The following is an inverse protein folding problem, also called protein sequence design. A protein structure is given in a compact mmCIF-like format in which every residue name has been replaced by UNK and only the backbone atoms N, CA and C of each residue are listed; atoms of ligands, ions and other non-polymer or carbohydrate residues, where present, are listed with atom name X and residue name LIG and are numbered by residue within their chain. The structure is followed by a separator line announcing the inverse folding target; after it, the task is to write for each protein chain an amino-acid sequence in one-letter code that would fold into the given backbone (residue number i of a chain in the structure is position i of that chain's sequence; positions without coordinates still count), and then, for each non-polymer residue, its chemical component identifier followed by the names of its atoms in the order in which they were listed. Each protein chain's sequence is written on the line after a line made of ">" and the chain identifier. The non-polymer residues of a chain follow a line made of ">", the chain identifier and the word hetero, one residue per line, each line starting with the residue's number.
data_IF_507441238109
#
_entry.id   IF_507441238109
#
_cell.length_a   1.000
_cell.length_b   1.000
_cell.length_c   1.000
_cell.angle_alpha   90.00
_cell.angle_beta   90.00
_cell.angle_gamma   90.00
#
_symmetry.space_group_name_H-M   'P 1'
#
loop_
_entity.id
_entity.type
_entity.pdbx_description
1 polymer ?
#
# COMPACT_ATOMS: atom_id res chain seq x y z
N UNK A 1 -6.10 17.35 49.60
CA UNK A 1 -6.00 18.62 48.98
C UNK A 1 -5.87 18.93 47.86
N UNK A 2 -6.89 19.34 46.81
CA UNK A 2 -7.11 19.79 45.28
C UNK A 2 -6.33 18.83 44.40
N UNK A 3 -7.95 18.12 43.85
CA UNK A 3 -8.46 17.97 42.71
C UNK A 3 -7.79 19.12 41.47
N UNK A 4 -7.07 18.76 39.98
CA UNK A 4 -7.10 19.02 39.12
C UNK A 4 -7.86 18.90 37.76
N UNK A 5 -9.11 19.06 37.54
CA UNK A 5 -9.46 19.36 36.53
C UNK A 5 -9.27 19.42 35.07
N UNK A 6 -8.51 18.74 33.88
CA UNK A 6 -7.94 19.61 33.36
C UNK A 6 -9.36 19.51 31.94
N UNK A 7 -10.18 20.14 31.85
CA UNK A 7 -11.28 20.24 30.96
C UNK A 7 -10.71 20.82 29.50
N UNK A 8 -10.37 19.70 28.37
CA UNK A 8 -10.00 20.35 27.17
C UNK A 8 -11.25 20.44 26.22
N UNK A 9 -11.76 21.75 26.31
CA UNK A 9 -12.83 22.24 25.48
C UNK A 9 -12.03 22.73 23.74
N UNK A 10 -12.30 22.21 22.81
CA UNK A 10 -12.73 23.24 21.01
C UNK A 10 -11.58 22.62 20.01
N UNK A 11 -12.57 21.97 19.88
CA UNK A 11 -12.74 22.49 17.86
C UNK A 11 -13.59 21.74 17.09
N UNK A 12 -15.21 21.93 16.96
CA UNK A 12 -15.99 21.56 16.23
C UNK A 12 -15.93 22.07 15.08
N UNK A 13 -14.92 21.51 14.18
CA UNK A 13 -14.68 21.80 12.88
C UNK A 13 -15.99 21.53 12.06
N UNK A 14 -17.40 22.22 11.69
CA UNK A 14 -18.44 21.94 10.75
C UNK A 14 -17.41 22.31 9.26
N UNK A 15 -17.20 21.18 8.77
CA UNK A 15 -17.46 21.58 7.42
C UNK A 15 -18.32 20.97 6.49
N UNK A 16 -19.47 21.58 6.04
CA UNK A 16 -20.87 21.56 5.51
C UNK A 16 -20.26 21.59 3.75
N UNK A 17 -20.31 20.42 3.38
CA UNK A 17 -21.02 20.99 1.64
C UNK A 17 -20.81 21.63 0.23
N UNK A 18 -20.13 21.32 -0.55
CA UNK A 18 -20.27 21.52 -2.04
C UNK A 18 -19.92 20.64 -3.09
N UNK A 19 -20.15 18.89 -3.77
CA UNK A 19 -21.41 19.41 -4.42
C UNK A 19 -20.58 19.72 -6.06
N UNK A 20 -20.61 18.48 -6.86
CA UNK A 20 -21.09 18.35 -8.29
C UNK A 20 -19.60 17.83 -8.74
N UNK A 21 -19.19 16.68 -9.27
CA UNK A 21 -18.52 15.93 -10.40
C UNK A 21 -19.06 16.35 -11.86
N UNK A 22 -18.69 17.68 -11.89
CA UNK A 22 -18.98 17.24 -13.67
C UNK A 22 -17.64 18.86 -13.92
N UNK A 23 -16.93 18.41 -15.05
CA UNK A 23 -15.84 18.64 -15.53
C UNK A 23 -14.65 19.30 -14.77
N UNK A 24 -13.69 18.44 -14.93
CA UNK A 24 -12.01 19.25 -15.35
C UNK A 24 -11.31 18.90 -16.47
N UNK A 25 -11.71 18.28 -17.38
CA UNK A 25 -10.79 18.33 -18.57
C UNK A 25 -10.45 19.60 -19.06
N UNK A 26 -9.02 19.76 -18.81
CA UNK A 26 -8.03 21.18 -19.51
C UNK A 26 -8.12 22.59 -18.72
N UNK A 27 -6.93 22.53 -18.06
CA UNK A 27 -6.17 24.41 -18.50
C UNK A 27 -4.72 24.53 -17.76
N UNK A 28 -3.88 24.30 -18.57
CA UNK A 28 -2.43 24.72 -17.98
C UNK A 28 -2.42 26.07 -17.82
N UNK A 29 -2.54 26.56 -17.09
CA UNK A 29 -1.89 28.10 -16.65
C UNK A 29 -0.40 28.13 -15.95
N UNK A 30 0.06 28.93 -16.78
CA UNK A 30 1.36 29.17 -16.87
C UNK A 30 1.55 30.65 -15.38
N UNK A 31 2.46 30.57 -14.74
CA UNK A 31 2.54 31.62 -14.11
C UNK A 31 3.66 31.66 -12.63
N UNK A 32 4.84 32.39 -13.09
CA UNK A 32 5.54 33.26 -12.08
C UNK A 32 6.28 32.34 -10.83
N UNK A 33 7.98 32.02 -11.62
CA UNK A 33 9.07 32.25 -10.36
C UNK A 33 8.80 32.59 -9.29
N UNK A 34 9.37 31.69 -7.87
CA UNK A 34 9.99 31.39 -6.99
C UNK A 34 11.14 30.96 -7.47
N UNK A 35 12.40 32.15 -7.50
CA UNK A 35 13.95 32.05 -7.53
C UNK A 35 13.89 30.93 -6.20
N UNK A 36 14.69 29.92 -6.23
CA UNK A 36 15.28 29.14 -5.25
C UNK A 36 16.75 29.12 -5.84
N UNK A 37 17.76 29.92 -5.24
CA UNK A 37 18.77 30.44 -5.01
C UNK A 37 19.84 28.70 -4.48
N UNK A 38 19.97 28.09 -5.47
CA UNK A 38 20.89 26.81 -5.82
C UNK A 38 22.59 27.32 -5.27
N UNK A 39 22.59 27.31 -4.18
CA UNK A 39 24.04 27.45 -3.69
C UNK A 39 25.17 25.93 -3.99
N UNK A 40 25.58 25.39 -5.16
CA UNK A 40 26.94 24.07 -5.29
C UNK A 40 27.77 24.75 -4.29
N UNK A 41 27.93 23.49 -3.28
CA UNK A 41 29.22 23.08 -2.44
C UNK A 41 29.66 21.35 -2.96
N UNK A 42 30.56 21.82 -3.82
CA UNK A 42 31.09 20.41 -3.78
C UNK A 42 32.36 20.38 -2.74
N UNK A 43 32.50 19.42 -1.88
CA UNK A 43 34.27 18.63 -2.55
C UNK A 43 34.20 17.20 -2.79
N UNK A 44 35.04 17.56 -3.57
CA UNK A 44 36.18 16.21 -4.10
C UNK A 44 37.10 15.97 -3.07
N UNK A 45 37.13 14.40 -2.87
CA UNK A 45 37.99 13.92 -2.67
C UNK A 45 38.21 12.63 -2.19
N UNK A 46 38.11 11.99 -2.90
CA UNK A 46 39.26 10.41 -2.60
C UNK A 46 38.71 9.16 -1.87
N UNK A 47 38.47 8.23 -1.94
CA UNK A 47 38.89 6.72 -1.24
C UNK A 47 38.70 5.76 -2.77
N UNK A 48 39.52 5.03 -3.05
CA UNK A 48 40.03 4.26 -3.67
C UNK A 48 39.39 2.79 -3.70
N UNK A 49 39.04 2.78 -5.28
CA UNK A 49 39.40 1.04 -5.72
C UNK A 49 39.38 0.26 -4.85
N UNK A 50 38.59 -1.19 -4.92
CA UNK A 50 38.83 -2.60 -4.50
C UNK A 50 37.55 -2.95 -5.89
N UNK A 51 38.03 -3.48 -7.11
CA UNK A 51 37.24 -4.32 -7.49
C UNK A 51 37.33 -5.61 -6.88
N UNK A 52 36.25 -5.90 -6.42
CA UNK A 52 35.51 -7.59 -6.27
C UNK A 52 35.15 -7.84 -7.31
N UNK A 53 35.46 -8.29 -8.38
CA UNK A 53 34.99 -9.22 -9.27
C UNK A 53 34.62 -10.75 -8.55
N UNK A 54 33.06 -10.36 -8.32
CA UNK A 54 32.51 -11.67 -8.40
C UNK A 54 32.09 -12.54 -9.20
N UNK A 55 32.75 -13.58 -9.48
CA UNK A 55 32.51 -15.05 -10.59
C UNK A 55 31.37 -14.99 -11.11
N UNK A 56 31.13 -14.75 -12.08
CA UNK A 56 29.62 -15.04 -12.86
C UNK A 56 29.81 -16.43 -12.85
N UNK A 57 29.25 -17.70 -12.08
CA UNK A 57 29.10 -18.63 -12.68
C UNK A 57 28.01 -19.23 -13.31
N UNK A 58 28.53 -18.99 -14.78
CA UNK A 58 27.90 -19.63 -15.41
C UNK A 58 27.68 -21.33 -15.24
N UNK A 59 26.44 -21.55 -14.65
CA UNK A 59 26.32 -23.28 -14.30
C UNK A 59 25.68 -23.53 -15.67
N UNK A 60 26.09 -24.33 -16.54
CA UNK A 60 25.65 -25.30 -17.31
C UNK A 60 24.43 -25.86 -16.93
N UNK A 61 23.93 -26.66 -18.41
CA UNK A 61 22.26 -26.65 -18.15
C UNK A 61 23.00 -28.06 -17.67
N UNK A 62 21.62 -28.72 -16.22
CA UNK A 62 21.34 -29.91 -16.19
C UNK A 62 19.94 -29.81 -17.16
N UNK A 63 19.55 -30.01 -18.01
CA UNK A 63 18.15 -30.61 -18.65
C UNK A 63 17.99 -32.10 -17.43
N UNK A 64 17.03 -31.92 -16.70
CA UNK A 64 16.81 -32.51 -15.91
C UNK A 64 15.61 -33.05 -16.27
N UNK A 65 15.70 -34.00 -17.03
CA UNK A 65 14.02 -34.62 -17.81
C UNK A 65 13.27 -34.61 -16.43
N UNK A 66 12.29 -33.59 -17.48
CA UNK A 66 10.85 -33.88 -16.54
C UNK A 66 10.41 -35.10 -15.95
N UNK A 67 10.11 -35.20 -15.08
CA UNK A 67 9.69 -36.59 -14.88
C UNK A 67 8.18 -36.44 -15.11
N UNK A 68 7.93 -37.64 -16.01
CA UNK A 68 6.68 -38.26 -16.62
C UNK A 68 5.47 -37.37 -15.91
N UNK A 69 4.75 -36.34 -16.09
CA UNK A 69 3.50 -35.96 -15.33
C UNK A 69 2.74 -36.86 -15.17
N UNK A 70 2.65 -37.25 -13.76
CA UNK A 70 1.66 -38.67 -13.21
C UNK A 70 0.86 -37.70 -13.63
N UNK A 71 -0.25 -38.36 -14.41
CA UNK A 71 -1.87 -37.67 -14.11
C UNK A 71 -2.32 -37.71 -12.76
N UNK A 72 -2.25 -36.15 -12.45
CA UNK A 72 -2.88 -35.91 -11.04
C UNK A 72 -4.68 -36.17 -11.33
N UNK A 73 -4.66 -36.99 -10.13
CA UNK A 73 -6.11 -38.11 -10.22
C UNK A 73 -6.67 -36.58 -9.85
N UNK A 74 -7.48 -36.31 -10.61
CA UNK A 74 -8.63 -35.11 -10.61
C UNK A 74 -9.53 -35.50 -9.28
N UNK A 75 -9.02 -34.31 -8.37
CA UNK A 75 -9.31 -34.40 -6.91
C UNK A 75 -11.05 -33.81 -6.94
N UNK A 76 -12.02 -34.26 -5.85
CA UNK A 76 -13.22 -34.53 -5.78
C UNK A 76 -13.45 -32.92 -6.06
N UNK A 77 -14.16 -32.18 -6.65
CA UNK A 77 -14.45 -31.16 -6.98
C UNK A 77 -15.73 -31.09 -5.96
N UNK A 78 -15.28 -30.34 -4.86
CA UNK A 78 -16.48 -29.90 -3.90
C UNK A 78 -16.81 -28.77 -4.72
N UNK A 79 -17.66 -28.83 -4.63
CA UNK A 79 -18.72 -27.62 -5.15
C UNK A 79 -18.30 -26.57 -4.72
N UNK A 80 -18.00 -25.29 -5.49
CA UNK A 80 -17.65 -24.15 -5.22
C UNK A 80 -18.75 -23.41 -4.54
N UNK A 81 -18.96 -22.51 -3.28
CA UNK A 81 -19.92 -21.58 -3.20
C UNK A 81 -20.05 -20.76 -3.92
N UNK A 82 -21.70 -20.82 -4.60
CA UNK A 82 -21.96 -19.45 -5.35
C UNK A 82 -21.04 -18.36 -4.46
N UNK A 83 -20.22 -18.31 -5.36
CA UNK A 83 -19.30 -16.66 -5.13
C UNK A 83 -20.60 -15.27 -5.31
N UNK A 84 -20.88 -14.92 -4.49
CA UNK A 84 -22.08 -13.45 -4.19
C UNK A 84 -21.72 -12.97 -6.35
N UNK A 85 -22.66 -12.13 -6.28
CA UNK A 85 -22.97 -11.38 -7.68
C UNK A 85 -22.24 -10.01 -7.18
N UNK A 86 -20.81 -9.92 -7.95
CA UNK A 86 -19.91 -9.06 -8.10
C UNK A 86 -19.84 -8.44 -7.08
N UNK A 87 -19.09 -8.41 -5.90
CA UNK A 87 -18.19 -7.23 -5.31
C UNK A 87 -17.17 -6.86 -6.71
N UNK A 88 -17.64 -5.63 -6.97
CA UNK A 88 -16.75 -5.07 -8.12
C UNK A 88 -15.18 -5.19 -7.92
N UNK A 89 -14.65 -5.59 -8.31
CA UNK A 89 -13.23 -5.94 -8.18
C UNK A 89 -12.63 -4.60 -8.77
N UNK A 90 -12.24 -3.95 -7.38
CA UNK A 90 -12.01 -2.22 -7.27
C UNK A 90 -10.45 -2.60 -7.65
N UNK A 91 -9.77 -1.22 -7.75
CA UNK A 91 -8.37 -1.34 -8.48
C UNK A 91 -7.29 -1.89 -7.51
N UNK A 92 -6.51 -3.05 -8.52
CA UNK A 92 -5.63 -3.41 -7.34
C UNK A 92 -4.03 -2.77 -7.52
N UNK A 93 -3.78 -2.29 -6.17
CA UNK A 93 -2.79 -1.12 -5.77
C UNK A 93 -1.62 -2.31 -4.77
N UNK A 94 -0.82 -2.28 -5.41
CA UNK A 94 0.54 -3.00 -4.83
C UNK A 94 1.62 -2.11 -4.49
N UNK A 95 1.85 -2.59 -3.01
CA UNK A 95 3.64 -1.52 -2.60
C UNK A 95 4.36 -2.51 -2.19
N UNK A 96 5.88 -2.30 -3.01
CA UNK A 96 6.93 -3.71 -3.09
C UNK A 96 7.68 -2.98 -3.12
N UNK A 97 9.11 -3.14 -3.15
CA UNK A 97 10.39 -2.70 -3.04
C UNK A 97 10.93 -1.93 -3.53
N UNK A 98 10.41 -1.98 -4.73
CA UNK A 98 10.18 -0.76 -6.27
C UNK A 98 9.77 0.13 -6.34
N UNK A 99 8.60 0.25 -5.10
CA UNK A 99 7.92 2.04 -5.04
C UNK A 99 8.45 2.97 -4.00
N UNK A 100 9.81 2.71 -3.72
CA UNK A 100 10.62 3.32 -2.88
C UNK A 100 10.27 2.80 -1.09
N UNK A 101 11.27 3.58 -0.01
CA UNK A 101 11.16 3.65 0.93
C UNK A 101 9.68 3.58 2.00
N UNK A 102 9.35 4.50 1.15
CA UNK A 102 7.91 4.87 1.71
C UNK A 102 6.28 4.55 0.59
N UNK A 103 5.41 3.69 0.62
CA UNK A 103 5.03 3.63 -0.54
C UNK A 103 3.52 4.08 0.13
N UNK A 104 2.34 5.04 -0.42
CA UNK A 104 1.18 5.72 0.01
C UNK A 104 0.22 5.38 -1.22
N UNK A 105 -1.22 4.61 -0.83
CA UNK A 105 -2.14 4.01 -1.60
C UNK A 105 -3.63 4.61 -0.92
N UNK A 106 -4.51 5.36 -1.73
CA UNK A 106 -5.70 5.29 -1.12
C UNK A 106 -6.86 5.03 -2.41
N UNK A 107 -7.39 4.39 -1.77
CA UNK A 107 -8.65 3.76 -2.49
C UNK A 107 -10.02 4.93 -2.04
N UNK A 108 -10.00 5.60 -3.09
CA UNK A 108 -11.03 6.77 -2.80
C UNK A 108 -12.48 6.29 -2.98
N UNK A 109 -12.81 5.23 -3.99
CA UNK A 109 -13.66 4.36 -4.45
C UNK A 109 -14.20 3.05 -3.82
N UNK A 110 -13.70 2.47 -2.87
CA UNK A 110 -13.99 1.42 -2.43
C UNK A 110 -13.48 0.62 -2.70
N UNK A 111 -13.84 -0.74 -2.25
CA UNK A 111 -13.76 -2.11 -3.13
C UNK A 111 -12.15 -2.57 -4.16
N UNK A 112 -11.29 -1.76 -3.30
CA UNK A 112 -9.69 -2.03 -3.71
C UNK A 112 -9.02 -3.14 -3.06
N UNK A 113 -8.17 -3.81 -3.46
CA UNK A 113 -7.36 -4.85 -2.76
C UNK A 113 -5.57 -4.42 -3.20
N UNK A 114 -5.51 -4.16 -1.81
CA UNK A 114 -4.40 -3.00 -1.55
C UNK A 114 -3.24 -4.07 -0.41
N UNK A 115 -1.63 -4.37 -1.37
CA UNK A 115 -1.07 -5.29 -0.85
C UNK A 115 0.11 -4.31 -1.10
N UNK A 116 1.12 -4.79 0.43
CA UNK A 116 2.13 -4.04 0.76
C UNK A 116 3.09 -5.41 0.93
N UNK A 117 4.41 -5.15 0.55
CA UNK A 117 5.52 -6.21 0.80
C UNK A 117 6.74 -5.25 0.71
N UNK A 118 7.89 -5.58 2.01
CA UNK A 118 8.95 -5.18 1.60
C UNK A 118 9.13 -3.95 2.45
N UNK A 119 8.29 -2.77 2.50
CA UNK A 119 8.48 -1.77 2.76
C UNK A 119 7.67 -1.04 3.65
N UNK A 120 7.69 0.40 3.59
CA UNK A 120 6.81 0.92 4.92
C UNK A 120 5.66 1.37 3.74
N UNK A 121 4.59 1.03 4.26
CA UNK A 121 3.21 1.71 3.52
C UNK A 121 2.15 2.03 3.94
N UNK A 122 1.34 3.40 3.75
CA UNK A 122 0.22 3.41 4.38
C UNK A 122 -0.61 3.33 3.19
N UNK A 123 -1.87 2.51 4.15
CA UNK A 123 -2.94 1.89 3.30
C UNK A 123 -3.93 2.80 3.43
N UNK A 124 -4.45 3.44 2.70
CA UNK A 124 -6.29 3.72 3.07
C UNK A 124 -7.51 3.66 2.48
N UNK A 125 -8.11 3.38 2.87
CA UNK A 125 -9.51 2.65 2.71
C UNK A 125 -10.72 3.58 2.38
N UNK A 126 -11.02 4.65 2.06
CA UNK A 126 -12.24 5.55 1.80
C UNK A 126 -13.68 5.28 1.44
N UNK A 127 -13.38 4.41 0.64
CA UNK A 127 -15.05 3.97 -0.04
C UNK A 127 -15.38 3.00 0.57
N UNK A 128 -14.76 1.65 1.66
CA UNK A 128 -14.53 0.69 2.30
C UNK A 128 -15.08 -0.59 1.33
N UNK A 129 -15.13 -1.65 2.20
CA UNK A 129 -14.92 -3.19 1.30
C UNK A 129 -13.49 -3.23 0.58
N UNK A 130 -12.78 -2.68 1.32
CA UNK A 130 -10.97 -3.06 0.86
C UNK A 130 -10.73 -4.34 1.11
N UNK A 131 -9.70 -4.90 0.64
CA UNK A 131 -9.03 -5.88 1.44
C UNK A 131 -7.77 -5.09 1.53
N UNK A 132 -6.73 -4.40 2.47
CA UNK A 132 -5.39 -4.60 3.10
C UNK A 132 -4.66 -5.73 3.60
N UNK A 133 -3.88 -6.03 2.65
CA UNK A 133 -2.64 -7.09 3.19
C UNK A 133 -1.63 -6.72 3.88
N UNK A 134 -0.68 -6.47 4.37
CA UNK A 134 0.44 -6.22 5.01
C UNK A 134 1.03 -7.51 5.18
N UNK A 135 2.34 -7.73 4.26
CA UNK A 135 3.14 -8.81 3.95
C UNK A 135 4.09 -9.06 5.67
N UNK A 136 4.98 -9.83 5.33
CA UNK A 136 5.89 -10.33 7.15
C UNK A 136 6.53 -9.45 7.09
N UNK A 137 7.37 -8.80 6.13
CA UNK A 137 8.54 -7.80 5.87
C UNK A 137 8.40 -6.19 6.08
N UNK A 138 7.24 -5.71 5.59
CA UNK A 138 6.41 -4.44 5.56
C UNK A 138 6.15 -4.33 6.98
N UNK A 139 6.11 -2.72 6.80
CA UNK A 139 5.56 -1.85 8.37
C UNK A 139 4.42 -1.32 7.49
N UNK A 140 3.20 -1.39 8.22
CA UNK A 140 2.12 -0.48 7.45
C UNK A 140 1.20 -0.32 8.11
N UNK A 141 0.46 0.83 7.78
CA UNK A 141 -0.78 1.45 8.79
C UNK A 141 -1.60 1.62 7.59
N UNK A 142 -2.90 0.59 8.00
CA UNK A 142 -4.06 0.05 7.07
C UNK A 142 -4.99 1.01 7.64
N UNK A 143 -5.35 1.99 7.36
CA UNK A 143 -6.72 3.02 7.49
C UNK A 143 -7.72 2.70 7.15
N UNK A 144 -8.87 2.46 7.25
CA UNK A 144 -10.60 1.73 6.75
C UNK A 144 -11.35 3.06 7.63
N UNK A 145 -11.53 4.08 7.43
CA UNK A 145 -12.67 5.10 7.65
C UNK A 145 -13.98 4.69 6.79
N UNK A 146 -14.02 3.76 6.00
CA UNK A 146 -15.24 3.76 4.83
C UNK A 146 -15.62 2.17 5.11
N UNK A 147 -15.14 1.65 6.40
CA UNK A 147 -16.00 0.67 7.46
C UNK A 147 -15.68 -0.47 6.14
N UNK A 148 -15.81 -1.52 6.74
CA UNK A 148 -16.19 -3.31 5.90
C UNK A 148 -15.16 -3.74 5.44
N UNK A 149 -13.76 -3.07 5.77
CA UNK A 149 -12.61 -3.56 5.58
C UNK A 149 -11.59 -4.86 6.01
N UNK A 150 -11.05 -5.77 5.06
CA UNK A 150 -10.78 -7.19 5.69
C UNK A 150 -9.07 -6.30 5.70
N UNK A 151 -8.84 -6.33 7.10
CA UNK A 151 -7.50 -5.76 7.35
C UNK A 151 -6.35 -7.02 7.95
N UNK A 152 -5.31 -7.70 6.91
CA UNK A 152 -4.57 -8.71 7.39
C UNK A 152 -3.45 -8.43 7.63
N UNK A 153 -2.76 -8.53 8.95
CA UNK A 153 -1.28 -8.41 8.91
C UNK A 153 -0.39 -9.75 9.73
N UNK A 154 0.32 -10.08 8.34
CA UNK A 154 1.06 -11.49 8.89
C UNK A 154 2.21 -11.00 9.59
N UNK A 155 2.28 -10.14 9.82
CA UNK A 155 3.33 -9.92 11.37
C UNK A 155 2.30 -8.89 12.08
N UNK A 156 1.98 -8.74 13.40
CA UNK A 156 1.28 -7.96 14.23
C UNK A 156 2.50 -6.95 14.64
N UNK A 157 3.97 -7.03 14.61
CA UNK A 157 5.03 -5.95 15.03
C UNK A 157 5.29 -5.58 13.57
N UNK A 158 4.51 -4.04 14.20
CA UNK A 158 5.15 -3.12 12.95
C UNK A 158 3.62 -2.75 11.96
N UNK A 159 2.39 -3.15 12.18
CA UNK A 159 1.06 -3.34 12.00
C UNK A 159 0.26 -2.38 12.41
N UNK A 160 -0.69 -1.26 12.01
CA UNK A 160 -1.10 -0.45 12.68
C UNK A 160 -2.31 -0.30 12.00
N UNK A 161 -3.85 -0.89 12.62
CA UNK A 161 -5.12 -1.23 11.94
C UNK A 161 -5.55 0.29 12.90
N UNK A 162 -6.35 0.98 11.59
CA UNK A 162 -7.52 1.75 12.25
C UNK A 162 -8.52 1.03 11.45
N UNK A 163 -9.78 1.52 12.11
CA UNK A 163 -11.04 1.22 11.57
C UNK A 163 -12.26 2.20 12.03
N UNK A 164 -12.02 3.47 11.84
CA UNK A 164 -12.89 4.22 12.12
C UNK A 164 -14.40 4.14 11.38
N UNK A 165 -13.92 3.76 10.53
CA UNK A 165 -15.73 3.31 9.50
C UNK A 165 -16.42 2.22 10.58
N UNK A 166 -15.84 1.65 11.31
CA UNK A 166 -16.71 0.04 11.67
C UNK A 166 -16.77 -1.52 10.58
N UNK A 167 -16.84 -2.65 11.02
CA UNK A 167 -16.95 -3.60 10.57
C UNK A 167 -15.76 -3.89 10.11
N UNK A 168 -14.44 -3.83 10.49
CA UNK A 168 -13.38 -4.73 10.06
C UNK A 168 -13.05 -5.71 10.80
N UNK A 169 -12.70 -7.09 9.66
CA UNK A 169 -11.91 -7.90 10.02
C UNK A 169 -10.43 -7.95 9.68
#
# INVERSE_FOLDING_TARGET
>A
MRALRLIFLGALGMVAGCGGCESCFGKPEAGDDAAFTTTATTPDAGAKEAAAESPREEDAGAEAAAPAATAATPLPQIARPKLPKSMAVGAFQSCGVYDGPLCEKTCEKGACRQECDGVNCELSCKGGYCSQLCGPVATCKLSCPGGHCVQVCSKPEGCTKDCAGGDCE
#
